data_IF_555220786291
#
_entry.id   IF_555220786291
#
_cell.length_a   1.000
_cell.length_b   1.000
_cell.length_c   1.000
_cell.angle_alpha   90.00
_cell.angle_beta   90.00
_cell.angle_gamma   90.00
#
_symmetry.space_group_name_H-M   'P 1'
#
loop_
_entity.id
_entity.type
_entity.pdbx_description
1 polymer ?
#
# COMPACT_ATOMS: atom_id res chain seq x y z
N UNK A 1 -29.13 19.01 7.25
CA UNK A 1 -29.10 18.40 7.19
C UNK A 1 -30.15 17.75 5.93
N UNK A 2 -29.91 18.01 4.74
CA UNK A 2 -30.80 17.63 4.19
C UNK A 2 -30.78 15.90 3.22
N UNK A 3 -31.77 15.38 3.29
CA UNK A 3 -32.24 13.98 3.24
C UNK A 3 -31.59 13.03 2.10
N UNK A 4 -30.04 12.74 2.89
CA UNK A 4 -29.92 12.04 1.87
C UNK A 4 -30.20 10.29 1.64
N UNK A 5 -31.04 9.74 2.71
CA UNK A 5 -31.20 8.61 2.92
C UNK A 5 -33.18 9.03 2.68
N UNK A 6 -33.58 7.79 2.60
CA UNK A 6 -35.12 7.58 2.43
C UNK A 6 -35.51 7.64 3.88
N UNK A 7 -36.86 8.14 3.97
CA UNK A 7 -37.15 8.70 5.47
C UNK A 7 -37.77 7.47 6.15
N UNK A 8 -36.86 6.45 6.53
CA UNK A 8 -37.34 5.41 7.46
C UNK A 8 -37.06 6.43 8.73
N UNK A 9 -38.47 6.49 9.78
CA UNK A 9 -39.11 6.70 10.57
C UNK A 9 -38.46 6.87 11.55
N UNK A 10 -37.46 8.33 11.86
CA UNK A 10 -36.55 8.74 13.15
C UNK A 10 -37.38 8.15 14.25
N UNK A 11 -38.76 7.50 14.41
CA UNK A 11 -39.24 7.39 15.86
C UNK A 11 -39.18 5.52 16.11
N UNK A 12 -38.71 5.00 15.35
CA UNK A 12 -38.80 3.75 15.59
C UNK A 12 -37.33 2.96 16.47
N UNK A 13 -35.82 3.60 15.97
CA UNK A 13 -34.90 3.01 16.30
C UNK A 13 -34.35 4.27 17.17
N UNK A 14 -34.54 4.13 18.83
CA UNK A 14 -33.33 4.55 19.73
C UNK A 14 -32.16 4.09 19.63
N UNK A 15 -31.94 4.60 18.95
CA UNK A 15 -30.26 4.44 18.52
C UNK A 15 -29.58 4.67 20.42
N UNK A 16 -29.30 3.57 20.69
CA UNK A 16 -28.68 3.42 22.02
C UNK A 16 -27.45 4.36 22.10
N UNK A 17 -27.68 5.08 22.94
CA UNK A 17 -25.74 6.18 23.38
C UNK A 17 -25.36 5.21 23.16
N UNK A 18 -24.54 3.96 23.83
CA UNK A 18 -23.76 2.53 23.30
C UNK A 18 -23.19 2.74 21.81
N UNK A 19 -24.12 1.81 21.32
CA UNK A 19 -23.85 1.97 19.59
C UNK A 19 -23.41 3.22 18.90
N UNK A 20 -23.66 4.58 19.02
CA UNK A 20 -23.51 5.72 18.83
C UNK A 20 -21.89 5.64 18.75
N UNK A 21 -21.70 5.58 20.41
CA UNK A 21 -19.87 5.01 20.55
C UNK A 21 -19.58 4.41 19.98
N UNK A 22 -19.69 3.16 19.97
CA UNK A 22 -19.07 2.09 19.17
C UNK A 22 -18.72 2.23 17.69
N UNK A 23 -19.60 2.96 16.89
CA UNK A 23 -19.88 3.56 15.61
C UNK A 23 -18.48 4.87 15.27
N UNK A 24 -18.56 5.29 16.71
CA UNK A 24 -17.67 6.98 16.75
C UNK A 24 -16.17 6.50 17.10
N UNK A 25 -15.95 5.05 17.61
CA UNK A 25 -15.27 5.02 18.51
C UNK A 25 -13.51 5.09 17.63
N UNK A 26 -13.78 4.55 16.25
CA UNK A 26 -12.91 5.09 15.11
C UNK A 26 -13.81 5.43 13.98
N UNK A 27 -13.89 6.70 13.76
CA UNK A 27 -13.99 7.61 12.97
C UNK A 27 -12.82 7.56 11.74
N UNK A 28 -13.25 7.35 10.52
CA UNK A 28 -12.23 7.80 9.66
C UNK A 28 -12.31 8.61 8.94
N UNK A 29 -11.34 9.80 9.06
CA UNK A 29 -11.22 11.28 8.36
C UNK A 29 -11.22 11.91 6.90
N UNK A 30 -10.75 10.73 6.11
CA UNK A 30 -10.47 11.14 4.73
C UNK A 30 -9.05 11.49 4.79
N UNK A 31 -7.70 10.64 5.53
CA UNK A 31 -6.48 11.35 5.55
C UNK A 31 -5.38 9.83 4.51
N UNK A 32 -4.39 10.52 4.07
CA UNK A 32 -3.94 9.84 2.84
C UNK A 32 -3.66 8.37 3.31
N UNK A 33 -3.08 8.28 4.89
CA UNK A 33 -2.45 7.03 5.57
C UNK A 33 -3.84 5.86 6.02
N UNK A 34 -4.73 6.48 5.81
CA UNK A 34 -6.23 5.53 6.35
C UNK A 34 -6.45 4.59 5.24
N UNK A 35 -6.77 3.57 5.52
CA UNK A 35 -7.21 2.48 4.44
C UNK A 35 -8.94 2.28 4.65
N UNK A 36 -9.71 2.89 3.69
CA UNK A 36 -11.24 3.12 3.37
C UNK A 36 -11.71 1.42 3.53
N UNK A 37 -10.78 0.53 2.91
CA UNK A 37 -11.19 -0.90 3.09
C UNK A 37 -11.69 -1.69 4.32
N UNK A 38 -10.22 -0.86 5.30
CA UNK A 38 -10.11 -1.64 6.59
C UNK A 38 -11.39 -0.90 7.33
N UNK A 39 -11.12 0.39 7.04
CA UNK A 39 -12.64 1.34 7.68
C UNK A 39 -14.14 0.27 7.38
N UNK A 40 -14.36 0.52 5.56
CA UNK A 40 -15.58 -0.40 5.83
C UNK A 40 -15.28 -1.99 5.94
N UNK A 41 -14.69 -2.94 6.56
CA UNK A 41 -14.12 -4.14 6.94
C UNK A 41 -14.72 -3.68 8.63
N UNK A 42 -14.37 -3.17 9.34
CA UNK A 42 -14.60 -2.63 10.45
C UNK A 42 -15.94 -2.39 10.70
N UNK A 43 -16.42 -1.74 9.97
CA UNK A 43 -18.03 -1.28 9.71
C UNK A 43 -18.80 -1.59 9.80
N UNK A 44 -18.79 -2.46 8.79
CA UNK A 44 -19.51 -3.89 8.86
C UNK A 44 -19.22 -5.07 10.04
N UNK A 45 -18.23 -5.15 10.54
CA UNK A 45 -17.96 -6.51 11.17
C UNK A 45 -19.12 -5.48 13.19
N UNK A 46 -18.93 -4.39 12.90
CA UNK A 46 -19.76 -3.34 14.32
C UNK A 46 -21.28 -3.61 13.76
N UNK A 47 -21.29 -3.21 12.48
CA UNK A 47 -23.08 -3.36 11.96
C UNK A 47 -23.72 -4.99 12.41
N UNK A 48 -22.71 -5.75 12.00
CA UNK A 48 -23.20 -7.20 11.81
C UNK A 48 -23.97 -8.01 13.22
N UNK A 49 -23.41 -7.03 14.32
CA UNK A 49 -23.84 -7.12 15.72
C UNK A 49 -24.79 -6.92 16.08
N UNK A 50 -25.62 -5.92 15.21
CA UNK A 50 -26.56 -5.07 15.62
C UNK A 50 -27.54 -5.76 14.99
N UNK A 51 -28.88 -6.35 15.53
CA UNK A 51 -30.44 -7.09 15.03
C UNK A 51 -31.15 -5.98 15.45
N UNK A 52 -32.23 -6.01 14.84
CA UNK A 52 -33.36 -5.02 14.49
C UNK A 52 -34.77 -5.68 14.04
N UNK A 53 -35.96 -6.12 15.00
CA UNK A 53 -36.84 -6.56 14.26
C UNK A 53 -37.12 -5.71 12.89
N UNK A 54 -37.57 -6.70 11.95
CA UNK A 54 -38.39 -5.47 11.02
C UNK A 54 -37.43 -4.15 10.23
N UNK A 55 -36.13 -4.66 10.16
CA UNK A 55 -35.32 -3.19 9.96
C UNK A 55 -34.24 -4.44 9.07
N UNK A 56 -34.21 -3.71 7.85
CA UNK A 56 -33.12 -4.30 6.79
C UNK A 56 -31.98 -4.07 7.81
N UNK A 57 -30.78 -4.99 7.74
CA UNK A 57 -29.72 -4.51 7.96
C UNK A 57 -28.57 -3.38 6.83
N UNK A 58 -28.70 -3.45 5.58
CA UNK A 58 -28.63 -2.46 4.90
C UNK A 58 -29.33 -1.20 5.30
N UNK A 59 -30.32 -1.11 5.85
CA UNK A 59 -30.76 0.48 6.23
C UNK A 59 -30.22 0.79 7.61
N UNK A 60 -30.05 -0.02 8.20
CA UNK A 60 -29.15 0.39 9.78
C UNK A 60 -27.48 0.76 9.47
N UNK A 61 -26.90 0.20 8.30
CA UNK A 61 -25.70 0.58 8.03
C UNK A 61 -25.97 2.13 7.57
N UNK A 62 -26.73 2.45 6.68
CA UNK A 62 -26.97 3.68 5.75
C UNK A 62 -27.31 4.84 6.85
N UNK A 63 -27.56 4.12 8.08
CA UNK A 63 -28.22 5.43 8.95
C UNK A 63 -27.32 5.58 10.37
N UNK A 64 -25.83 4.15 10.11
CA UNK A 64 -25.18 4.37 10.93
C UNK A 64 -23.75 4.96 10.38
N UNK A 65 -23.51 4.85 8.91
CA UNK A 65 -22.46 5.07 8.53
C UNK A 65 -21.66 6.56 8.32
N UNK A 66 -22.63 7.38 8.53
CA UNK A 66 -22.43 9.45 9.07
C UNK A 66 -21.82 9.55 10.39
N UNK A 67 -22.25 8.43 11.18
CA UNK A 67 -21.08 8.69 12.74
C UNK A 67 -20.00 8.17 12.18
N UNK A 68 -19.38 7.20 11.74
CA UNK A 68 -18.05 6.48 11.46
C UNK A 68 -17.25 7.02 10.63
N UNK A 69 -18.02 8.65 9.85
CA UNK A 69 -16.80 9.46 9.08
C UNK A 69 -16.85 10.73 9.78
N UNK A 70 -15.85 11.58 9.70
CA UNK A 70 -15.09 12.56 10.43
C UNK A 70 -14.28 13.57 9.01
N UNK A 71 -14.29 15.04 9.07
CA UNK A 71 -13.01 15.30 8.08
C UNK A 71 -13.77 15.29 6.65
N UNK A 72 -12.43 14.94 6.15
CA UNK A 72 -12.93 15.34 4.49
C UNK A 72 -13.66 13.88 3.83
N UNK A 73 -13.74 12.65 5.15
CA UNK A 73 -15.16 11.51 4.53
C UNK A 73 -16.30 12.38 4.74
N UNK A 74 -16.42 13.20 6.01
CA UNK A 74 -17.71 14.01 6.05
C UNK A 74 -18.42 14.79 5.36
N UNK A 75 -17.14 15.70 4.90
CA UNK A 75 -17.66 16.47 4.05
C UNK A 75 -18.19 16.21 2.26
N UNK A 76 -17.38 15.15 1.59
CA UNK A 76 -17.73 14.18 1.26
C UNK A 76 -19.11 13.58 0.74
N UNK A 77 -19.62 12.93 1.78
CA UNK A 77 -20.67 12.36 2.16
C UNK A 77 -21.75 13.85 1.71
N UNK A 78 -21.77 15.12 2.23
CA UNK A 78 -22.67 16.22 2.77
C UNK A 78 -22.50 16.66 1.41
N UNK A 79 -21.89 16.26 -0.01
CA UNK A 79 -21.72 16.50 -1.15
C UNK A 79 -22.26 16.06 -1.97
N UNK A 80 -22.42 14.95 -1.93
CA UNK A 80 -22.93 13.29 -3.01
C UNK A 80 -24.33 14.32 -3.12
N UNK A 81 -24.65 13.73 -4.49
CA UNK A 81 -26.56 14.28 -4.89
C UNK A 81 -27.45 13.91 -4.36
N UNK A 82 -28.55 14.41 -4.44
CA UNK A 82 -29.42 13.53 -3.19
C UNK A 82 -30.16 12.46 -3.97
N UNK A 83 -30.59 11.44 -3.89
CA UNK A 83 -30.84 10.02 -4.20
C UNK A 83 -29.65 9.31 -4.67
N UNK A 84 -28.41 10.14 -4.67
CA UNK A 84 -27.34 9.26 -5.63
C UNK A 84 -26.96 7.60 -4.87
N UNK A 85 -27.03 7.88 -3.39
CA UNK A 85 -27.09 6.71 -2.62
C UNK A 85 -28.69 5.88 -2.26
N UNK A 86 -28.70 4.94 -2.57
CA UNK A 86 -29.86 4.01 -2.65
C UNK A 86 -29.95 3.05 -1.60
N UNK A 87 -28.45 1.99 -1.73
CA UNK A 87 -27.98 0.90 -1.47
C UNK A 87 -26.57 1.16 -0.95
N UNK A 88 -26.11 0.38 0.54
CA UNK A 88 -25.33 0.13 1.23
C UNK A 88 -24.01 -0.18 -0.01
N UNK A 89 -24.19 -1.05 -1.19
CA UNK A 89 -23.38 -1.31 -1.99
C UNK A 89 -23.32 0.06 -3.12
N UNK A 90 -24.25 0.90 -2.86
CA UNK A 90 -24.00 2.05 -4.23
C UNK A 90 -23.04 3.45 -2.62
N UNK A 91 -23.11 3.20 -1.55
CA UNK A 91 -22.63 4.09 -1.10
C UNK A 91 -21.29 3.53 -0.47
N UNK A 92 -20.31 2.02 -0.76
CA UNK A 92 -19.40 1.66 -0.19
C UNK A 92 -18.57 1.69 -1.44
N UNK A 93 -19.54 1.70 -3.40
CA UNK A 93 -18.66 1.89 -4.05
C UNK A 93 -18.71 2.98 -4.15
N UNK A 94 -19.29 4.64 -3.97
CA UNK A 94 -18.56 5.83 -4.21
C UNK A 94 -18.11 6.15 -3.22
N UNK A 95 -17.75 5.66 -1.93
CA UNK A 95 -16.73 6.08 -0.65
C UNK A 95 -15.15 5.45 -1.48
N UNK A 96 -15.46 3.71 -1.63
CA UNK A 96 -13.89 3.85 -1.85
C UNK A 96 -13.38 4.20 -3.41
N UNK A 97 -14.63 4.53 -4.26
CA UNK A 97 -14.00 5.16 -5.47
C UNK A 97 -13.06 6.85 -5.31
N UNK A 98 -13.79 7.35 -4.00
CA UNK A 98 -13.37 8.84 -3.46
C UNK A 98 -12.16 8.64 -2.69
N UNK A 99 -11.88 7.76 -1.58
CA UNK A 99 -10.93 7.99 -0.86
C UNK A 99 -9.76 6.73 -1.62
N UNK A 100 -9.53 5.64 -2.61
CA UNK A 100 -9.32 4.59 -2.95
C UNK A 100 -9.68 4.73 -4.58
N UNK A 101 -9.21 5.58 -5.42
CA UNK A 101 -9.60 5.41 -6.20
C UNK A 101 -8.76 4.35 -7.22
N UNK A 102 -9.97 3.78 -8.52
CA UNK A 102 -8.79 2.89 -9.13
C UNK A 102 -7.73 2.87 -9.66
N UNK A 103 -7.47 4.60 -10.10
CA UNK A 103 -6.07 5.07 -10.51
C UNK A 103 -5.29 4.69 -9.58
N UNK A 104 -5.62 5.12 -8.02
CA UNK A 104 -4.13 4.80 -7.57
C UNK A 104 -3.67 3.29 -6.40
N UNK A 105 -5.18 2.19 -6.96
CA UNK A 105 -4.84 1.31 -7.20
C UNK A 105 -3.69 0.71 -8.52
N UNK A 106 -4.16 1.11 -9.41
CA UNK A 106 -3.26 0.60 -11.00
C UNK A 106 -1.60 1.65 -10.72
N UNK A 107 -1.86 2.80 -10.00
CA UNK A 107 -0.48 3.28 -9.89
C UNK A 107 0.76 2.39 -8.68
N UNK A 108 -0.05 1.92 -7.52
CA UNK A 108 0.53 1.17 -6.44
C UNK A 108 0.76 -0.54 -7.15
N UNK A 109 0.06 -1.51 -7.78
CA UNK A 109 0.62 -2.42 -8.93
C UNK A 109 1.46 -1.85 -9.61
N UNK A 110 1.73 -0.77 -10.12
CA UNK A 110 2.74 -0.61 -11.86
C UNK A 110 4.20 -0.58 -10.46
N UNK A 111 3.78 0.44 -9.67
CA UNK A 111 4.98 0.93 -8.84
C UNK A 111 5.80 -0.55 -7.59
N UNK A 112 4.80 -1.78 -7.39
CA UNK A 112 4.71 -2.81 -7.29
C UNK A 112 5.98 -3.32 -8.27
N UNK A 113 5.27 -3.63 -9.56
CA UNK A 113 6.07 -4.95 -10.57
C UNK A 113 7.42 -4.11 -11.19
N UNK A 114 7.55 -2.62 -11.24
CA UNK A 114 8.60 -2.18 -11.25
C UNK A 114 9.28 -1.77 -10.36
N UNK A 115 9.11 -2.58 -9.26
CA UNK A 115 9.83 -1.91 -8.03
C UNK A 115 11.63 -1.39 -8.69
N UNK A 116 12.23 -0.86 -7.96
CA UNK A 116 13.48 -0.99 -8.39
C UNK A 116 14.51 -0.16 -7.20
N UNK A 117 15.22 -1.25 -6.70
CA UNK A 117 16.25 -0.45 -5.34
C UNK A 117 16.73 0.43 -6.06
N UNK A 118 16.97 2.02 -4.83
CA UNK A 118 17.39 2.67 -5.54
C UNK A 118 19.53 3.12 -5.12
N UNK A 119 20.02 3.56 -5.81
CA UNK A 119 21.34 3.29 -5.91
C UNK A 119 22.38 3.89 -4.15
N UNK A 120 21.47 5.14 -3.99
CA UNK A 120 21.40 5.72 -2.43
C UNK A 120 20.78 5.15 -1.42
N UNK A 121 19.72 3.67 -1.60
CA UNK A 121 19.30 3.46 -0.86
C UNK A 121 19.71 2.04 -0.37
N UNK A 122 19.32 1.68 0.91
CA UNK A 122 20.18 0.49 1.53
C UNK A 122 19.09 -0.67 1.09
N UNK A 123 19.54 -1.87 1.59
CA UNK A 123 18.52 -3.30 2.00
C UNK A 123 17.35 -3.05 2.41
N UNK A 124 17.81 -2.12 3.63
CA UNK A 124 16.73 -2.17 4.58
C UNK A 124 15.77 -1.31 4.46
N UNK A 125 15.91 -0.40 3.77
CA UNK A 125 15.21 0.64 2.96
C UNK A 125 13.95 0.58 2.19
N UNK A 126 14.86 -0.40 1.41
CA UNK A 126 14.10 -1.16 -0.20
C UNK A 126 13.01 -2.02 0.92
N UNK A 127 13.86 -3.01 1.42
CA UNK A 127 12.68 -3.70 2.27
C UNK A 127 11.35 -3.30 2.75
N UNK A 128 11.56 -2.15 3.50
CA UNK A 128 10.49 -1.58 4.24
C UNK A 128 9.57 -0.92 3.20
N UNK A 129 9.99 0.11 2.45
CA UNK A 129 10.09 0.81 1.04
C UNK A 129 8.64 -0.29 0.43
N UNK A 130 9.13 -1.37 -0.39
CA UNK A 130 8.10 -2.16 -0.71
C UNK A 130 7.18 -2.96 0.00
N UNK A 131 7.76 -3.58 1.86
CA UNK A 131 6.65 -3.65 2.58
C UNK A 131 5.44 -3.16 2.35
N UNK A 132 5.79 -1.54 2.22
CA UNK A 132 4.82 -0.41 2.46
C UNK A 132 3.74 -0.68 1.00
N UNK A 133 4.73 -0.92 0.39
CA UNK A 133 3.85 -0.88 -1.05
C UNK A 133 2.74 -1.55 -0.66
N UNK A 134 3.08 -2.75 -0.62
CA UNK A 134 2.16 -4.67 -0.29
C UNK A 134 1.18 -4.17 0.15
N UNK A 135 1.67 -3.19 1.89
CA UNK A 135 0.11 -2.61 2.97
C UNK A 135 -0.53 -1.50 2.31
N UNK A 136 -0.31 -0.51 1.46
CA UNK A 136 -0.94 0.28 0.65
C UNK A 136 -1.89 -0.43 -0.17
N UNK A 137 -1.77 -1.89 -0.84
CA UNK A 137 -2.41 -2.39 -2.09
C UNK A 137 -3.02 -3.82 -1.55
N UNK A 138 -3.52 -3.68 -0.27
CA UNK A 138 -4.06 -5.09 0.28
C UNK A 138 -5.24 -6.12 -0.53
N UNK A 139 -5.83 -5.83 -1.91
CA UNK A 139 -5.99 -6.12 -2.64
C UNK A 139 -5.39 -6.36 -4.14
N UNK A 140 -3.85 -6.57 -4.00
CA UNK A 140 -3.07 -6.33 -5.26
C UNK A 140 -3.48 -7.97 -6.23
N UNK A 141 -3.34 -8.84 -5.82
CA UNK A 141 -3.69 -10.16 -6.59
C UNK A 141 -2.39 -10.32 -7.02
N UNK A 142 -1.35 -10.22 -6.06
CA UNK A 142 -0.06 -10.77 -6.47
C UNK A 142 -0.18 -11.61 -5.32
N UNK A 143 0.76 -12.64 -6.15
CA UNK A 143 0.77 -14.25 -4.92
C UNK A 143 2.45 -13.93 -4.56
N UNK A 144 2.67 -14.45 -3.56
CA UNK A 144 3.71 -14.28 -2.32
C UNK A 144 5.29 -14.71 -3.22
N UNK A 145 4.96 -15.69 -4.10
CA UNK A 145 5.82 -16.13 -4.62
C UNK A 145 6.64 -14.92 -5.95
N UNK A 146 5.29 -14.33 -6.84
CA UNK A 146 5.79 -13.31 -7.48
C UNK A 146 6.05 -11.75 -6.93
N UNK A 147 5.83 -11.88 -5.59
CA UNK A 147 6.33 -10.49 -4.73
C UNK A 147 8.05 -10.69 -4.71
N UNK A 148 8.25 -12.46 -4.38
CA UNK A 148 9.88 -12.37 -3.93
C UNK A 148 10.41 -12.07 -5.15
N UNK A 149 10.19 -12.43 -6.29
CA UNK A 149 10.72 -12.56 -7.34
C UNK A 149 11.15 -11.27 -7.95
N UNK A 150 9.74 -10.49 -7.73
CA UNK A 150 10.22 -9.26 -8.18
C UNK A 150 10.95 -8.31 -7.20
N UNK A 151 11.33 -8.38 -6.00
CA UNK A 151 12.09 -8.05 -4.94
C UNK A 151 13.52 -8.47 -5.42
N UNK A 152 13.27 -9.23 -5.77
CA UNK A 152 14.65 -9.84 -5.94
C UNK A 152 15.46 -9.73 -7.11
N UNK A 153 14.61 -9.44 -7.80
CA UNK A 153 14.86 -8.96 -9.59
C UNK A 153 15.17 -7.26 -9.08
N UNK A 154 14.97 -6.97 -8.11
CA UNK A 154 15.10 -5.57 -8.59
C UNK A 154 15.95 -4.58 -7.50
N UNK A 155 16.76 -5.63 -6.69
CA UNK A 155 17.96 -5.30 -5.79
C UNK A 155 18.97 -5.34 -6.50
N UNK A 156 20.37 -4.94 -5.85
CA UNK A 156 21.52 -5.08 -6.89
C UNK A 156 21.91 -6.57 -6.52
N UNK A 157 23.27 -6.83 -7.17
CA UNK A 157 23.94 -7.95 -7.53
C UNK A 157 24.42 -8.25 -6.53
N UNK A 158 25.36 -7.36 -5.23
CA UNK A 158 25.72 -7.53 -3.92
C UNK A 158 24.39 -8.29 -2.98
N UNK A 159 23.27 -7.31 -3.00
CA UNK A 159 22.33 -8.15 -2.07
C UNK A 159 21.47 -9.01 -2.50
N UNK A 160 21.70 -9.12 -3.93
CA UNK A 160 21.27 -10.75 -4.94
C UNK A 160 22.42 -12.11 -4.24
N UNK A 161 23.54 -11.87 -4.03
CA UNK A 161 24.90 -12.56 -3.62
C UNK A 161 24.61 -12.55 -1.87
N UNK A 162 24.34 -11.68 -1.58
CA UNK A 162 24.23 -12.09 -0.05
C UNK A 162 22.99 -13.05 0.58
N UNK A 163 21.86 -12.46 -0.19
CA UNK A 163 20.52 -13.19 -0.08
C UNK A 163 21.22 -15.18 -0.67
N UNK A 164 21.95 -15.12 -1.81
CA UNK A 164 22.20 -16.73 -2.35
C UNK A 164 22.73 -17.21 -1.24
N UNK A 165 24.01 -16.30 -0.82
CA UNK A 165 25.16 -16.93 0.54
C UNK A 165 24.03 -17.53 1.90
N UNK A 166 23.16 -16.71 2.11
CA UNK A 166 22.39 -17.41 3.28
C UNK A 166 21.18 -18.50 3.04
N UNK A 167 20.66 -18.14 2.11
CA UNK A 167 19.78 -19.69 1.25
C UNK A 167 20.95 -20.67 1.24
N UNK A 168 22.68 -20.40 1.42
CA UNK A 168 22.75 -21.70 0.72
C UNK A 168 22.59 -22.26 -0.47
N UNK A 169 22.45 -21.04 -1.61
CA UNK A 169 22.28 -21.90 -2.88
C UNK A 169 21.36 -20.48 -3.94
N UNK A 170 20.60 -20.47 -4.74
CA UNK A 170 19.38 -19.40 -5.19
C UNK A 170 18.53 -19.23 -4.26
N UNK A 171 18.35 -18.22 -3.84
CA UNK A 171 17.43 -17.82 -2.91
C UNK A 171 15.87 -17.79 -3.41
N UNK A 172 15.91 -18.12 -4.64
CA UNK A 172 14.51 -18.20 -5.45
C UNK A 172 13.62 -19.20 -5.55
N UNK A 173 14.66 -20.06 -5.04
CA UNK A 173 14.90 -22.23 -5.15
C UNK A 173 14.19 -22.66 -3.60
N UNK A 174 13.99 -21.53 -2.77
CA UNK A 174 14.04 -21.54 -1.65
C UNK A 174 12.55 -21.55 -1.29
N UNK A 175 11.39 -22.52 -0.36
CA UNK A 175 10.38 -22.13 -0.29
C UNK A 175 9.89 -20.72 0.53
N UNK A 176 8.77 -19.81 0.01
CA UNK A 176 8.63 -18.62 0.32
C UNK A 176 8.51 -18.33 1.71
N UNK A 177 8.27 -18.88 2.99
CA UNK A 177 8.27 -18.75 3.90
C UNK A 177 10.13 -18.59 4.62
N UNK A 178 10.75 -19.23 3.93
CA UNK A 178 12.37 -19.67 4.18
C UNK A 178 12.92 -18.27 3.80
N UNK A 179 12.34 -18.16 2.33
CA UNK A 179 12.79 -16.23 1.55
C UNK A 179 12.39 -15.10 2.34
N UNK A 180 11.63 -15.24 2.81
CA UNK A 180 10.82 -13.93 4.12
C UNK A 180 11.78 -14.03 5.14
N UNK A 181 11.99 -15.33 6.20
CA UNK A 181 12.75 -15.25 7.21
C UNK A 181 14.04 -14.54 6.59
N UNK A 182 14.83 -14.98 5.28
CA UNK A 182 16.08 -14.44 5.26
C UNK A 182 16.31 -13.17 4.97
N UNK A 183 15.25 -12.66 4.08
CA UNK A 183 14.88 -11.38 3.35
C UNK A 183 14.93 -10.84 5.18
N UNK A 184 14.43 -11.27 6.08
CA UNK A 184 13.87 -10.50 7.38
C UNK A 184 14.78 -10.70 8.06
N UNK A 185 15.69 -11.60 8.82
CA UNK A 185 17.17 -11.54 9.24
C UNK A 185 18.40 -10.50 8.62
N UNK A 186 18.18 -10.78 7.55
CA UNK A 186 19.58 -9.77 6.37
C UNK A 186 19.00 -7.91 6.58
N UNK A 187 17.90 -7.88 6.92
CA UNK A 187 17.05 -6.42 7.22
C UNK A 187 17.51 -5.97 8.82
N UNK A 188 17.58 -7.19 9.49
CA UNK A 188 17.66 -6.57 11.05
C UNK A 188 19.27 -6.49 11.27
N UNK A 189 19.80 -7.23 10.29
CA UNK A 189 21.59 -7.23 10.45
C UNK A 189 21.63 -5.81 9.79
N UNK A 190 21.11 -5.19 8.87
CA UNK A 190 21.78 -3.87 8.38
C UNK A 190 20.97 -2.47 9.56
N UNK A 191 20.39 -3.21 9.71
CA UNK A 191 19.42 -2.06 11.06
C UNK A 191 20.17 -1.65 12.50
N UNK A 192 21.08 -2.93 12.59
CA UNK A 192 21.53 -3.08 13.73
C UNK A 192 23.24 -2.49 13.49
N UNK A 193 23.70 -2.65 12.22
CA UNK A 193 24.78 -1.48 11.42
C UNK A 193 24.79 -0.06 11.75
N UNK A 194 23.37 0.19 10.85
CA UNK A 194 23.24 1.73 10.86
C UNK A 194 22.65 2.67 12.20
N UNK A 195 23.13 1.82 13.48
CA UNK A 195 22.98 2.49 15.11
C UNK A 195 24.33 3.31 15.37
N UNK A 196 24.41 4.32 15.43
CA UNK A 196 25.53 5.28 15.74
C UNK A 196 25.94 4.24 16.77
N UNK A 197 27.37 3.68 16.90
CA UNK A 197 28.04 2.66 18.12
C UNK A 197 28.70 4.89 18.64
N UNK A 198 27.72 4.89 19.27
CA UNK A 198 28.43 6.28 20.15
C UNK A 198 29.67 5.24 21.22
N UNK A 199 31.01 5.21 20.31
CA UNK A 199 31.90 4.75 20.86
C UNK A 199 32.22 6.02 21.97
N UNK A 200 32.27 5.66 23.36
CA UNK A 200 32.57 6.81 24.40
C UNK A 200 34.38 6.59 24.15
N UNK A 201 34.80 7.03 23.23
CA UNK A 201 36.34 7.79 23.17
C UNK A 201 36.10 8.56 24.50
N UNK A 202 37.23 7.48 25.40
CA UNK A 202 38.47 8.39 26.13
C UNK A 202 39.27 9.25 25.77
N UNK A 203 39.09 10.24 25.90
CA UNK A 203 40.80 11.32 25.65
C UNK A 203 41.62 10.89 25.84
N UNK A 204 42.58 10.21 25.18
CA UNK A 204 43.93 10.74 25.63
C UNK A 204 44.92 10.85 24.05
N UNK A 205 45.62 12.15 23.99
CA UNK A 205 47.00 12.25 23.19
C UNK A 205 46.45 12.63 21.48
N UNK A 206 46.96 14.24 21.52
CA UNK A 206 47.49 14.36 20.47
C UNK A 206 46.59 14.90 19.11
N UNK A 207 46.78 16.15 18.74
CA UNK A 207 45.88 16.65 17.36
C UNK A 207 47.04 16.53 16.38
N UNK A 208 46.95 16.15 15.62
CA UNK A 208 47.65 16.41 14.26
C UNK A 208 46.66 16.68 13.14
N UNK A 209 46.94 17.72 13.02
CA UNK A 209 45.90 18.36 11.45
C UNK A 209 45.89 17.71 10.34
N UNK A 210 45.11 17.26 9.78
CA UNK A 210 44.68 16.27 8.16
C UNK A 210 45.44 17.06 7.32
N UNK A 211 45.22 18.15 7.07
CA UNK A 211 45.40 19.54 6.40
C UNK A 211 46.75 19.32 5.73
N UNK A 212 47.74 17.95 5.56
CA UNK A 212 48.45 17.86 5.45
C UNK A 212 49.23 16.58 4.15
N UNK A 213 47.85 16.48 3.29
CA UNK A 213 47.99 15.58 2.14
C UNK A 213 47.64 16.63 0.99
N UNK A 214 48.33 17.13 -0.02
CA UNK A 214 48.14 18.16 -1.47
C UNK A 214 47.32 16.83 -1.93
N UNK A 215 47.68 15.55 -2.12
CA UNK A 215 46.45 14.90 -2.92
C UNK A 215 44.95 14.28 -2.90
N UNK A 216 44.91 14.46 -1.45
CA UNK A 216 43.54 14.10 -1.18
C UNK A 216 42.70 16.00 -1.85
N UNK A 217 43.24 16.35 -1.03
CA UNK A 217 42.50 18.00 -1.97
C UNK A 217 42.47 17.76 -3.23
N UNK A 218 43.43 17.50 -4.06
CA UNK A 218 43.12 17.14 -5.83
C UNK A 218 42.40 16.39 -5.70
N UNK A 219 42.23 14.98 -5.53
CA UNK A 219 41.01 13.82 -5.88
C UNK A 219 39.71 15.00 -5.54
N UNK A 220 39.30 15.40 -4.21
CA UNK A 220 38.29 16.04 -4.07
C UNK A 220 37.88 16.92 -4.95
N UNK A 221 38.44 17.98 -6.08
CA UNK A 221 38.87 18.86 -6.55
C UNK A 221 38.09 18.32 -8.12
N UNK A 222 38.90 16.97 -8.10
CA UNK A 222 38.66 16.36 -9.48
C UNK A 222 37.53 15.87 -9.42
N UNK A 223 37.06 15.22 -8.38
CA UNK A 223 35.80 14.68 -8.54
C UNK A 223 33.99 15.62 -8.46
N UNK A 224 34.42 16.78 -8.02
CA UNK A 224 33.60 18.09 -8.44
C UNK A 224 33.39 18.58 -9.55
N UNK A 225 34.56 18.97 -10.61
CA UNK A 225 34.70 18.90 -11.96
C UNK A 225 34.21 18.11 -12.45
N UNK A 226 34.13 16.80 -12.50
CA UNK A 226 33.52 15.58 -13.24
C UNK A 226 32.33 15.75 -12.82
N UNK A 227 31.68 15.93 -11.81
CA UNK A 227 30.56 16.59 -11.64
C UNK A 227 29.30 17.85 -12.25
N UNK A 228 30.06 18.39 -12.30
CA UNK A 228 29.59 19.38 -13.52
C UNK A 228 29.53 19.29 -15.08
N UNK A 229 30.67 18.10 -15.53
CA UNK A 229 30.90 18.16 -16.80
C UNK A 229 29.22 17.51 -17.43
N UNK A 230 28.55 16.77 -16.59
CA UNK A 230 27.05 16.18 -16.84
C UNK A 230 26.20 17.04 -16.89
N UNK A 231 25.73 17.44 -17.64
CA UNK A 231 24.51 18.39 -18.30
C UNK A 231 23.79 17.70 -18.64
N UNK A 232 22.87 17.14 -18.66
CA UNK A 232 21.48 16.24 -19.34
C UNK A 232 21.21 16.33 -20.54
N UNK A 233 21.42 15.37 -21.48
CA UNK A 233 20.49 15.51 -22.28
C UNK A 233 19.01 15.44 -22.31
N UNK A 234 18.12 16.46 -23.47
CA UNK A 234 16.44 16.42 -23.75
C UNK A 234 15.96 15.62 -23.29
N UNK A 235 14.82 15.15 -23.23
CA UNK A 235 13.33 14.56 -23.47
C UNK A 235 12.70 14.08 -24.42
N UNK A 236 13.54 13.24 -24.99
CA UNK A 236 12.96 12.79 -26.02
C UNK A 236 11.29 12.23 -25.92
N UNK A 237 10.21 12.95 -26.74
CA UNK A 237 8.57 12.00 -26.66
C UNK A 237 8.51 10.80 -26.74
N UNK A 238 8.20 9.59 -25.86
CA UNK A 238 8.37 8.61 -26.10
C UNK A 238 6.96 8.51 -26.27
N UNK A 239 6.38 7.45 -27.89
CA UNK A 239 5.88 7.01 -28.10
C UNK A 239 4.92 6.04 -27.48
N UNK A 240 3.30 6.32 -27.21
CA UNK A 240 3.01 5.37 -26.60
C UNK A 240 3.08 3.67 -26.44
N UNK A 241 3.19 3.34 -25.54
CA UNK A 241 3.39 2.07 -25.30
C UNK A 241 1.79 1.28 -25.53
N UNK A 242 2.04 0.15 -26.29
CA UNK A 242 0.96 -0.64 -26.39
C UNK A 242 0.47 -1.21 -24.82
N UNK A 243 -0.65 -1.63 -24.35
CA UNK A 243 -0.92 -2.16 -23.18
C UNK A 243 -1.13 -3.49 -23.89
N UNK A 244 -0.05 -4.61 -23.12
CA UNK A 244 -0.23 -6.16 -23.57
C UNK A 244 -0.66 -6.95 -22.01
N UNK A 245 -0.94 -7.47 -21.68
CA UNK A 245 -1.80 -8.32 -20.72
C UNK A 245 -0.09 -9.28 -20.40
N UNK A 246 0.22 -8.94 -19.26
CA UNK A 246 1.22 -9.60 -18.81
C UNK A 246 0.98 -11.13 -18.19
N UNK A 247 -0.71 -11.33 -18.06
CA UNK A 247 -1.39 -12.63 -17.95
C UNK A 247 -0.99 -13.86 -19.08
N UNK A 248 -1.30 -13.07 -20.59
CA UNK A 248 -1.50 -13.79 -21.76
C UNK A 248 -0.59 -13.68 -22.91
N UNK A 249 -0.19 -12.36 -22.48
CA UNK A 249 1.01 -11.50 -23.59
C UNK A 249 -0.25 -10.77 -24.87
N UNK A 250 -1.35 -10.94 -24.37
CA UNK A 250 -2.07 -10.34 -25.10
C UNK A 250 -2.01 -8.70 -25.69
N UNK A 251 -3.19 -8.09 -26.17
CA UNK A 251 -3.15 -6.37 -26.80
C UNK A 251 -4.17 -6.03 -25.95
N UNK A 252 -4.50 -6.21 -24.62
CA UNK A 252 -6.00 -5.89 -24.00
C UNK A 252 -5.30 -5.47 -22.43
N UNK A 253 -6.00 -4.61 -21.37
CA UNK A 253 -6.22 -4.38 -20.41
C UNK A 253 -5.45 -5.92 -19.20
N UNK A 254 -5.16 -6.12 -18.47
CA UNK A 254 -5.27 -7.24 -17.41
C UNK A 254 -6.68 -7.88 -17.40
N UNK A 255 -7.59 -6.68 -17.11
CA UNK A 255 -9.05 -7.39 -16.68
C UNK A 255 -10.10 -7.55 -18.12
N UNK A 256 -9.43 -7.55 -18.69
CA UNK A 256 -9.96 -8.67 -20.12
C UNK A 256 -9.57 -9.96 -20.65
N UNK A 257 -8.34 -10.89 -19.68
CA UNK A 257 -7.77 -11.94 -20.00
C UNK A 257 -8.50 -12.84 -19.96
N UNK A 258 -8.80 -13.85 -21.08
CA UNK A 258 -10.20 -14.69 -20.99
C UNK A 258 -9.19 -15.92 -20.57
N UNK A 259 -7.82 -15.91 -20.58
CA UNK A 259 -7.05 -17.47 -20.37
C UNK A 259 -8.03 -18.26 -19.43
N UNK A 260 -8.49 -19.30 -20.38
CA UNK A 260 -9.84 -20.41 -19.44
C UNK A 260 -8.51 -21.44 -19.46
N UNK A 261 -7.96 -21.31 -17.91
CA UNK A 261 -7.70 -22.53 -16.55
C UNK A 261 -7.30 -22.02 -15.40
N UNK A 262 -8.65 -21.92 -14.90
CA UNK A 262 -8.59 -21.82 -13.12
C UNK A 262 -8.47 -20.30 -12.89
N UNK A 263 -9.90 -19.48 -13.40
CA UNK A 263 -10.19 -18.46 -12.34
C UNK A 263 -11.38 -18.05 -13.37
N UNK A 264 -13.20 -18.67 -13.64
CA UNK A 264 -14.10 -17.91 -14.25
C UNK A 264 -14.27 -16.30 -12.83
N UNK A 265 -13.99 -15.36 -13.43
CA UNK A 265 -14.17 -14.29 -12.85
C UNK A 265 -16.10 -14.29 -13.37
N UNK A 266 -16.80 -15.25 -13.27
CA UNK A 266 -18.28 -14.57 -12.93
C UNK A 266 -18.45 -13.91 -12.00
N UNK A 267 -19.11 -12.68 -11.64
CA UNK A 267 -19.54 -11.49 -10.49
C UNK A 267 -20.19 -12.58 -9.85
N UNK A 268 -19.73 -13.33 -8.93
CA UNK A 268 -20.78 -14.20 -8.00
C UNK A 268 -20.92 -13.28 -6.88
N UNK A 269 -21.47 -12.01 -6.94
CA UNK A 269 -22.39 -11.32 -5.53
C UNK A 269 -22.90 -12.49 -4.86
N UNK A 270 -23.23 -13.31 -4.76
CA UNK A 270 -23.91 -14.42 -4.07
C UNK A 270 -23.40 -15.29 -3.13
N UNK A 271 -21.93 -15.31 -3.38
CA UNK A 271 -20.74 -16.25 -2.59
C UNK A 271 -20.89 -15.13 -1.03
N UNK A 272 -20.85 -13.93 -1.31
CA UNK A 272 -20.80 -12.51 0.01
C UNK A 272 -22.16 -13.28 0.86
N UNK A 273 -22.62 -13.82 0.78
CA UNK A 273 -24.06 -14.00 1.85
C UNK A 273 -24.00 -15.46 2.76
N UNK A 274 -23.18 -16.47 2.63
CA UNK A 274 -23.40 -17.51 2.89
C UNK A 274 -22.14 -17.65 4.02
N UNK A 275 -21.58 -16.53 3.87
CA UNK A 275 -20.40 -16.72 5.10
C UNK A 275 -20.19 -15.69 6.21
N UNK A 276 -21.33 -16.01 7.25
CA UNK A 276 -21.57 -15.04 8.40
C UNK A 276 -22.36 -14.34 8.50
#
# INVERSE_FOLDING_TARGET
MQSLFPLFSRRNLSLKHGLLNLVSSKQFYGHDKEDPHAHIRWFNKITSTMRYPNVQNTSIKLMLFPFSIEGAARIWLKKEPPRSILTWEDLVSKFINQFFPPSKMTNLCNEITNFQKRFDESFCEACDRFKDLLRACPHHGFMELHQLDTFYNAINPTDQDSLNAAAGGNFLDKMPRDCLRITESKSKVCNSRNKPVISRVSTNTSSTNITQFPEVVALTDAVKDLLRQNKTPTPAFVKAVKDSCVTCGGQHPYYNCTTTDGIAFKDNIQEYVSAV
#
